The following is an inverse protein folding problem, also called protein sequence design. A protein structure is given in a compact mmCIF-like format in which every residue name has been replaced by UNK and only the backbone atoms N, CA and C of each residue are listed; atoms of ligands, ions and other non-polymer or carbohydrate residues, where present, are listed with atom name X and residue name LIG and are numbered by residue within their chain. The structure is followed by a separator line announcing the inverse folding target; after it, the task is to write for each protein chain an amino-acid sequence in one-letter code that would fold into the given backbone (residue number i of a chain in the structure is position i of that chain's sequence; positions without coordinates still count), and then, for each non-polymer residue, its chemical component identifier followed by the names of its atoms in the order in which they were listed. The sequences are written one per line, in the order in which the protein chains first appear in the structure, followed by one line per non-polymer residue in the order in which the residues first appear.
data_IF_366975153665
#
_entry.id   IF_366975153665
#
_cell.length_a   1.000
_cell.length_b   1.000
_cell.length_c   1.000
_cell.angle_alpha   90.00
_cell.angle_beta   90.00
_cell.angle_gamma   90.00
#
_symmetry.space_group_name_H-M   'P 1'
#
loop_
_entity.id
_entity.type
_entity.pdbx_description
1 polymer ?
#
# COMPACT_ATOMS: atom_id res chain seq x y z
N UNK A 1 -6.52 -6.92 7.09
CA UNK A 1 -5.39 -6.36 8.22
C UNK A 1 -5.50 -5.30 8.05
N UNK A 2 -5.06 -4.44 9.31
CA UNK A 2 -4.62 -3.29 9.13
C UNK A 2 -3.78 -2.18 9.44
N UNK A 3 -3.14 -1.06 8.60
CA UNK A 3 -2.40 -0.44 9.01
C UNK A 3 -2.63 0.71 9.82
N UNK A 4 -2.48 1.53 10.66
CA UNK A 4 -2.43 2.50 11.21
C UNK A 4 -2.08 3.36 10.59
N UNK A 5 -2.26 4.79 10.91
CA UNK A 5 -1.76 6.05 10.28
C UNK A 5 -2.09 6.24 8.73
N UNK A 6 -1.36 7.25 8.18
CA UNK A 6 -1.56 7.34 6.48
C UNK A 6 -0.31 6.87 5.53
N UNK A 7 -0.38 6.74 4.47
CA UNK A 7 0.82 6.30 3.58
C UNK A 7 0.95 7.88 2.82
N UNK A 8 2.35 8.09 2.54
CA UNK A 8 2.73 9.27 1.73
C UNK A 8 1.58 9.17 0.01
N UNK A 9 1.54 10.19 -0.27
CA UNK A 9 0.22 10.19 -1.39
C UNK A 9 1.54 10.72 -2.83
N UNK A 10 0.95 11.11 -3.87
CA UNK A 10 1.40 10.61 -5.14
C UNK A 10 3.07 12.14 -5.09
N UNK A 11 2.17 13.42 -4.23
CA UNK A 11 3.26 14.37 -4.06
C UNK A 11 4.18 14.25 -3.78
N UNK A 12 4.27 13.75 -2.12
CA UNK A 12 5.11 13.17 -1.62
C UNK A 12 5.98 12.47 -2.21
N UNK A 13 5.82 11.25 -2.85
CA UNK A 13 6.03 10.01 -3.35
C UNK A 13 7.39 11.08 -4.68
N UNK A 14 6.74 12.16 -5.64
CA UNK A 14 7.72 12.83 -6.68
C UNK A 14 8.50 13.61 -5.84
N UNK A 15 7.87 14.51 -5.01
CA UNK A 15 8.84 14.89 -3.90
C UNK A 15 10.50 14.20 -3.69
N UNK A 16 10.38 13.10 -2.80
CA UNK A 16 11.47 12.24 -2.84
C UNK A 16 11.81 11.71 -3.85
N UNK A 17 11.16 11.18 -4.82
CA UNK A 17 12.18 10.51 -6.01
C UNK A 17 13.04 11.98 -6.60
N UNK A 18 12.38 13.28 -6.84
CA UNK A 18 13.35 14.20 -7.27
C UNK A 18 14.38 14.76 -6.77
N UNK A 19 14.79 14.40 -5.37
CA UNK A 19 15.42 14.59 -4.15
C UNK A 19 16.64 13.72 -4.75
N UNK A 20 16.57 12.93 -5.16
CA UNK A 20 18.08 11.03 -5.50
C UNK A 20 18.80 12.16 -6.49
N UNK A 21 20.04 11.42 -5.47
CA UNK A 21 21.34 12.38 -6.36
C UNK A 21 22.51 11.18 -5.48
N UNK A 22 22.67 10.85 -6.86
CA UNK A 22 23.85 9.91 -6.69
C UNK A 22 23.61 8.41 -5.72
N UNK A 23 23.89 8.83 -4.76
CA UNK A 23 24.06 7.11 -3.38
C UNK A 23 22.95 7.90 -2.69
N UNK A 24 22.39 9.66 -2.64
CA UNK A 24 21.33 9.79 -1.76
C UNK A 24 20.03 9.40 -2.68
N UNK A 25 19.09 8.38 -2.36
CA UNK A 25 18.10 8.03 -2.72
C UNK A 25 17.06 7.35 -1.88
N UNK A 26 16.13 9.18 -1.38
CA UNK A 26 15.16 9.33 -0.53
C UNK A 26 13.73 8.28 -1.11
N UNK A 27 13.63 8.27 -2.35
CA UNK A 27 12.90 7.31 -2.49
C UNK A 27 12.69 6.31 -1.81
N UNK A 28 13.62 5.46 -2.36
CA UNK A 28 14.58 4.08 -2.44
C UNK A 28 14.22 3.97 -0.83
N UNK A 29 14.66 4.80 -0.23
CA UNK A 29 14.30 4.58 1.81
C UNK A 29 12.69 4.52 1.88
N UNK A 30 11.97 5.47 1.38
CA UNK A 30 10.77 5.15 1.62
C UNK A 30 10.25 4.57 1.72
N UNK A 31 10.60 3.70 0.27
CA UNK A 31 9.89 2.70 -0.71
C UNK A 31 9.81 1.51 0.90
N UNK A 32 11.49 1.38 1.07
CA UNK A 32 11.66 0.47 1.78
C UNK A 32 11.20 0.15 3.06
N UNK A 33 11.19 1.54 4.14
CA UNK A 33 10.20 1.54 5.12
C UNK A 33 8.49 1.30 4.62
N UNK A 34 8.13 1.96 3.88
CA UNK A 34 6.52 1.26 4.35
C UNK A 34 6.08 0.09 3.69
N UNK A 35 7.29 -0.40 2.50
CA UNK A 35 7.25 -1.89 1.71
C UNK A 35 7.02 -2.45 3.21
N UNK A 36 8.61 -2.83 3.99
CA UNK A 36 8.87 -3.35 5.69
C UNK A 36 7.37 -3.05 6.13
N UNK A 37 6.91 -2.12 6.53
CA UNK A 37 5.76 -2.15 7.26
C UNK A 37 4.61 -2.44 7.17
N UNK A 38 4.55 -2.60 5.66
CA UNK A 38 2.75 -3.27 5.18
C UNK A 38 3.39 -4.93 5.42
N UNK A 39 4.57 -5.28 5.53
CA UNK A 39 4.91 -6.67 5.33
C UNK A 39 5.00 -7.53 6.89
N UNK A 40 5.30 -6.53 7.48
CA UNK A 40 5.61 -6.60 9.11
C UNK A 40 4.00 -6.99 9.39
N UNK A 41 2.43 -6.01 9.69
CA UNK A 41 1.55 -5.96 9.65
C UNK A 41 1.02 -7.18 8.90
N UNK A 42 0.71 -7.84 7.64
CA UNK A 42 0.41 -8.90 7.04
C UNK A 42 1.32 -10.16 7.18
N UNK A 43 2.45 -10.07 8.22
CA UNK A 43 2.93 -11.33 8.55
C UNK A 43 2.16 -12.60 8.78
N UNK A 44 1.18 -12.66 8.76
CA UNK A 44 0.48 -13.65 9.82
C UNK A 44 -0.79 -13.78 8.71
N UNK A 45 -0.77 -13.24 7.62
CA UNK A 45 -2.32 -13.68 6.85
C UNK A 45 -1.45 -15.04 5.66
N UNK A 46 -2.51 -15.89 5.73
CA UNK A 46 -2.56 -16.87 5.03
C UNK A 46 -1.57 -16.77 3.61
N UNK A 47 -1.34 -17.64 2.78
CA UNK A 47 -0.81 -17.47 1.58
C UNK A 47 -1.91 -17.81 0.42
N UNK A 48 -1.82 -17.47 -0.70
CA UNK A 48 -3.17 -17.40 -1.79
C UNK A 48 -2.23 -17.42 -3.46
N UNK A 49 -3.20 -18.19 -3.63
CA UNK A 49 -2.68 -18.59 -5.15
C UNK A 49 -2.50 -17.14 -6.21
N UNK A 50 -4.09 -16.83 -6.10
CA UNK A 50 -4.30 -15.41 -6.64
C UNK A 50 -5.18 -14.60 -5.92
N UNK A 51 -5.33 -13.56 -6.01
CA UNK A 51 -6.27 -12.82 -4.94
C UNK A 51 -7.15 -11.70 -5.69
N UNK A 52 -7.76 -10.76 -4.87
CA UNK A 52 -8.72 -10.35 -5.13
C UNK A 52 -8.14 -9.25 -4.02
N UNK A 53 -7.95 -7.71 -4.20
CA UNK A 53 -7.44 -7.04 -3.32
C UNK A 53 -8.64 -6.22 -2.64
N UNK A 54 -8.85 -5.33 -1.81
CA UNK A 54 -10.04 -4.38 -1.74
C UNK A 54 -8.91 -3.34 -0.74
N UNK A 55 -8.80 -2.52 -1.42
CA UNK A 55 -7.97 -1.39 0.06
C UNK A 55 -8.92 -0.02 0.35
N UNK A 56 -9.30 0.11 1.78
CA UNK A 56 -10.35 1.60 2.02
C UNK A 56 -9.05 2.13 2.43
N UNK A 57 -8.71 3.15 2.03
CA UNK A 57 -8.19 4.24 2.60
C UNK A 57 -8.75 5.54 3.54
N UNK A 58 -8.63 5.08 4.70
CA UNK A 58 -9.31 6.00 5.60
C UNK A 58 -8.40 6.85 5.89
N UNK A 59 -9.16 8.34 5.74
CA UNK A 59 -8.49 9.45 5.63
C UNK A 59 -8.79 10.60 6.70
N UNK A 60 -7.91 11.52 7.29
CA UNK A 60 -8.90 12.29 8.54
C UNK A 60 -9.52 13.15 7.97
N UNK A 61 -9.76 13.31 6.86
CA UNK A 61 -9.89 14.17 5.76
C UNK A 61 -10.35 13.98 4.23
N UNK A 62 -10.98 15.37 3.44
CA UNK A 62 -11.22 14.93 2.39
C UNK A 62 -10.10 15.63 1.45
N UNK A 63 -9.30 16.05 2.09
CA UNK A 63 -8.01 17.47 0.98
C UNK A 63 -7.18 16.36 -0.03
N UNK A 64 -7.10 15.42 0.30
CA UNK A 64 -6.18 14.49 -0.76
C UNK A 64 -7.23 14.14 -2.02
N UNK A 65 -6.95 13.82 -3.16
CA UNK A 65 -7.68 13.34 -3.87
C UNK A 65 -7.38 11.78 -4.30
N UNK A 66 -8.44 11.66 -4.86
CA UNK A 66 -8.03 9.59 -4.83
C UNK A 66 -6.55 8.83 -5.14
N UNK A 67 -6.71 10.02 -6.07
CA UNK A 67 -5.79 9.19 -7.27
C UNK A 67 -3.94 10.13 -6.41
N UNK A 68 -4.34 10.82 -5.49
CA UNK A 68 -2.83 11.24 -4.83
C UNK A 68 -2.79 10.03 -3.55
N UNK A 69 -4.18 9.58 -2.86
CA UNK A 69 -3.75 8.70 -2.14
C UNK A 69 -3.66 7.34 -2.71
N UNK A 70 -4.26 6.70 -3.69
CA UNK A 70 -3.66 5.81 -4.03
C UNK A 70 -2.42 5.42 -4.60
N UNK A 71 -1.47 6.50 -5.22
CA UNK A 71 -0.04 5.93 -5.46
C UNK A 71 0.45 5.43 -4.40
N UNK A 72 -0.05 4.72 -2.85
CA UNK A 72 1.22 3.83 -1.84
C UNK A 72 0.39 3.12 -2.19
N UNK A 73 -0.32 2.12 -3.06
CA UNK A 73 -0.75 0.80 -3.47
C UNK A 73 0.59 0.09 -3.86
N UNK A 74 1.61 0.89 -4.34
CA UNK A 74 2.74 0.37 -4.57
C UNK A 74 3.34 -0.57 -3.26
N UNK A 75 3.11 0.72 -2.13
CA UNK A 75 3.99 0.30 -0.92
C UNK A 75 3.33 -0.82 -0.04
N UNK A 76 1.78 -1.11 -0.76
CA UNK A 76 0.77 -2.15 -0.30
C UNK A 76 1.00 -3.50 -1.04
N UNK A 77 0.82 -3.59 -2.36
CA UNK A 77 1.27 -4.76 -3.08
C UNK A 77 2.53 -5.20 -2.90
N UNK A 78 3.72 -4.91 -2.71
CA UNK A 78 5.41 -4.89 -2.66
C UNK A 78 4.99 -5.98 -1.17
N UNK A 79 4.38 -5.07 -0.18
CA UNK A 79 4.01 -5.56 1.18
C UNK A 79 3.79 -7.21 1.39
N UNK A 80 2.58 -7.08 0.76
CA UNK A 80 2.37 -8.50 0.42
C UNK A 80 2.60 -9.81 -0.10
N UNK A 81 3.73 -9.34 -1.19
CA UNK A 81 4.40 -10.24 -1.80
C UNK A 81 6.08 -10.67 -0.74
N UNK A 82 5.96 -9.19 -0.14
CA UNK A 82 7.85 -9.63 0.65
C UNK A 82 6.94 -10.26 1.85
N UNK A 83 5.67 -10.37 2.32
CA UNK A 83 5.01 -11.65 3.70
C UNK A 83 4.71 -12.83 2.76
N UNK A 84 5.14 -12.87 1.56
CA UNK A 84 4.74 -14.77 0.86
C UNK A 84 3.74 -14.73 0.99
N UNK A 85 2.36 -13.40 0.72
CA UNK A 85 1.16 -13.78 0.42
C UNK A 85 0.85 -14.29 -0.57
N UNK A 86 1.49 -13.73 -1.74
CA UNK A 86 1.63 -14.05 -3.09
C UNK A 86 2.87 -14.22 -3.67
N UNK A 87 3.36 -14.80 -4.43
CA UNK A 87 4.65 -15.05 -5.57
C UNK A 87 5.07 -13.44 -6.04
N UNK A 88 4.20 -12.98 -6.64
CA UNK A 88 4.87 -11.67 -7.19
C UNK A 88 3.44 -10.72 -7.26
N UNK A 89 3.18 -9.67 -7.89
CA UNK A 89 2.49 -8.49 -8.22
C UNK A 89 1.82 -8.21 -9.34
N UNK A 90 2.16 -9.52 -10.39
CA UNK A 90 1.62 -9.25 -11.52
C UNK A 90 0.14 -9.51 -11.75
N UNK A 91 -0.54 -9.66 -12.82
CA UNK A 91 -1.60 -9.94 -13.21
C UNK A 91 -1.67 -11.40 -13.05
N UNK A 92 -0.88 -12.13 -13.08
CA UNK A 92 -0.47 -13.66 -13.16
C UNK A 92 -1.33 -14.12 -11.51
N UNK A 93 -1.10 -13.31 -10.33
CA UNK A 93 -1.20 -13.17 -9.06
C UNK A 93 -2.30 -12.45 -8.63
N UNK A 94 -2.59 -11.34 -9.35
CA UNK A 94 -3.74 -10.02 -8.97
C UNK A 94 -5.12 -10.10 -9.90
N UNK A 95 -5.88 -10.68 -9.34
CA UNK A 95 -7.11 -10.49 -10.55
C UNK A 95 -8.05 -9.25 -10.42
N UNK A 96 -7.96 -8.64 -8.67
CA UNK A 96 -8.35 -7.69 -9.33
C UNK A 96 -8.55 -6.18 -7.96
N UNK A 97 -7.90 -5.12 -7.99
CA UNK A 97 -8.14 -4.22 -7.01
C UNK A 97 -8.78 -2.97 -6.87
N UNK A 98 -9.55 -2.83 -5.91
CA UNK A 98 -10.88 -2.16 -5.40
C UNK A 98 -10.31 -1.10 -4.51
N UNK A 99 -10.31 -0.16 -4.74
CA UNK A 99 -10.26 1.03 -4.03
C UNK A 99 -11.44 1.70 -3.27
N UNK A 100 -11.44 2.38 -2.22
CA UNK A 100 -12.64 2.52 -1.32
C UNK A 100 -12.02 3.76 -0.73
N UNK A 101 -13.11 4.93 -0.40
CA UNK A 101 -12.29 5.68 0.40
C UNK A 101 -13.51 6.14 1.37
N UNK A 102 -12.39 6.81 2.65
CA UNK A 102 -13.59 6.96 3.85
C UNK A 102 -12.82 7.78 4.71
N UNK A 103 -13.83 8.28 5.88
CA UNK A 103 -13.38 9.22 6.45
C UNK A 103 -13.15 9.40 8.33
N UNK A 104 -12.25 9.13 8.92
CA UNK A 104 -12.13 9.04 10.08
C UNK A 104 -11.18 9.88 10.83
N UNK A 105 -11.65 10.80 11.40
CA UNK A 105 -10.81 11.88 11.98
C UNK A 105 -9.67 11.51 12.81
N UNK A 106 -10.47 10.24 13.79
CA UNK A 106 -9.53 9.78 15.13
C UNK A 106 -8.66 8.83 14.50
N UNK A 107 -9.17 7.85 13.43
CA UNK A 107 -8.55 6.57 13.54
C UNK A 107 -8.04 6.87 11.67
N UNK A 108 -7.37 7.84 11.22
CA UNK A 108 -6.65 7.47 10.13
C UNK A 108 -6.03 5.92 9.87
N UNK A 109 -6.35 5.44 8.83
CA UNK A 109 -5.79 4.02 8.55
C UNK A 109 -6.29 3.37 7.00
N UNK A 110 -5.06 2.19 6.87
CA UNK A 110 -5.59 1.64 5.67
C UNK A 110 -6.35 0.28 5.94
N UNK A 111 -7.86 -0.32 5.39
CA UNK A 111 -7.51 -1.35 5.38
C UNK A 111 -7.70 -2.61 4.67
N UNK A 112 -6.79 -3.71 4.63
CA UNK A 112 -6.75 -4.42 3.71
C UNK A 112 -7.56 -6.03 3.81
N UNK A 113 -8.22 -5.65 2.62
CA UNK A 113 -9.17 -7.37 2.51
C UNK A 113 -8.65 -8.05 1.12
N UNK A 114 -8.08 -9.15 1.53
CA UNK A 114 -7.79 -10.05 0.74
C UNK A 114 -8.68 -10.97 0.70
N UNK A 115 -8.93 -11.79 -0.79
CA UNK A 115 -9.97 -12.91 -0.87
C UNK A 115 -9.13 -13.71 -2.06
N UNK A 116 -9.33 -15.00 -1.89
CA UNK A 116 -8.60 -16.07 -3.05
C UNK A 116 -9.64 -15.67 -4.31
N UNK A 117 -9.10 -15.54 -5.64
CA UNK A 117 -9.74 -14.87 -6.74
C UNK A 117 -9.84 -16.60 -6.91
N UNK A 118 -11.17 -16.45 -8.13
CA UNK A 118 -12.00 -17.93 -8.59
C UNK A 118 -11.32 -18.00 -10.04
#
# INVERSE_FOLDING_TARGET
FEIPGRFPGMNEIVAEAKKGKGKYQPYAKMKEEYTNMVAWVAARMPKFNKIDVTITWVEPNVRRDPDNIMAAQKFILDGIVRAGIIKDDSQKYINSIIHRFKVDKQEPRIEVVLEEAE
#
